data_IF_587435636582
#
_entry.id   IF_587435636582
#
_cell.length_a   1.000
_cell.length_b   1.000
_cell.length_c   1.000
_cell.angle_alpha   90.00
_cell.angle_beta   90.00
_cell.angle_gamma   90.00
#
_symmetry.space_group_name_H-M   'P 1'
#
loop_
_entity.id
_entity.type
_entity.pdbx_description
1 polymer ?
#
# COMPACT_ATOMS: atom_id res chain seq x y z
N UNK A 1 0.54 -29.66 -74.31
CA UNK A 1 0.67 -28.17 -74.50
C UNK A 1 -0.44 -26.96 -75.63
N UNK A 2 -1.17 -26.05 -75.18
CA UNK A 2 -0.79 -25.63 -74.10
C UNK A 2 -2.68 -24.94 -74.06
N UNK A 3 -2.99 -25.34 -72.81
CA UNK A 3 -4.16 -24.73 -72.24
C UNK A 3 -3.99 -23.25 -71.88
N UNK A 4 -4.93 -22.50 -72.65
CA UNK A 4 -5.08 -20.96 -72.21
C UNK A 4 -5.86 -20.66 -71.04
N UNK A 5 -4.86 -20.34 -69.99
CA UNK A 5 -5.55 -19.90 -68.93
C UNK A 5 -5.69 -18.23 -69.02
N UNK A 6 -7.06 -17.87 -68.43
CA UNK A 6 -8.19 -16.79 -68.45
C UNK A 6 -6.85 -15.52 -67.44
N UNK A 7 -6.93 -14.22 -68.03
CA UNK A 7 -6.29 -13.24 -68.14
C UNK A 7 -7.67 -12.76 -66.64
N UNK A 8 -6.86 -12.29 -65.02
CA UNK A 8 -8.17 -12.39 -63.96
C UNK A 8 -8.29 -10.44 -64.27
N UNK A 9 -10.17 -10.33 -64.62
CA UNK A 9 -10.33 -8.96 -64.52
C UNK A 9 -10.13 -8.00 -63.25
N UNK A 10 -9.18 -6.96 -63.36
CA UNK A 10 -8.70 -5.87 -62.19
C UNK A 10 -9.63 -5.16 -62.38
N UNK A 11 -10.21 -5.12 -60.89
CA UNK A 11 -11.41 -4.19 -60.48
C UNK A 11 -10.84 -2.97 -59.77
N UNK A 12 -10.98 -1.60 -60.61
CA UNK A 12 -10.70 -0.48 -59.90
C UNK A 12 -11.80 0.19 -59.07
N UNK A 13 -11.70 -0.07 -57.89
CA UNK A 13 -12.48 0.63 -56.94
C UNK A 13 -11.57 1.66 -56.10
N UNK A 14 -10.92 2.37 -56.22
CA UNK A 14 -11.45 4.21 -56.02
C UNK A 14 -12.30 3.65 -54.69
N UNK A 15 -11.74 3.65 -53.18
CA UNK A 15 -11.30 5.38 -53.08
C UNK A 15 -12.36 5.94 -52.11
N UNK A 16 -11.86 6.37 -51.27
CA UNK A 16 -13.00 6.94 -50.31
C UNK A 16 -14.06 6.12 -49.02
N UNK A 17 -13.32 6.15 -47.77
CA UNK A 17 -13.76 6.79 -46.78
C UNK A 17 -13.11 6.11 -45.36
N UNK A 18 -11.85 7.40 -45.80
CA UNK A 18 -11.20 7.24 -44.16
C UNK A 18 -11.91 8.51 -43.18
N UNK A 19 -12.56 8.36 -42.40
CA UNK A 19 -13.03 8.66 -41.08
C UNK A 19 -14.32 8.25 -40.59
N UNK A 20 -13.71 8.02 -39.13
CA UNK A 20 -14.64 7.83 -37.54
C UNK A 20 -13.84 7.23 -36.69
N UNK A 21 -12.86 7.91 -35.96
CA UNK A 21 -13.20 8.07 -34.61
C UNK A 21 -12.86 7.08 -33.62
N UNK A 22 -11.66 7.02 -33.27
CA UNK A 22 -11.17 6.26 -31.71
C UNK A 22 -11.28 7.82 -30.97
N UNK A 23 -12.61 7.28 -30.25
CA UNK A 23 -12.90 7.60 -28.96
C UNK A 23 -11.95 7.17 -28.16
N UNK A 24 -10.98 7.70 -27.78
CA UNK A 24 -10.28 7.17 -26.72
C UNK A 24 -10.79 7.57 -25.34
N UNK A 25 -11.70 6.79 -24.44
CA UNK A 25 -12.44 7.13 -23.10
C UNK A 25 -11.46 6.92 -22.06
N UNK A 26 -10.95 8.55 -22.13
CA UNK A 26 -10.12 8.74 -20.89
C UNK A 26 -10.95 8.27 -19.38
N UNK A 27 -11.46 7.34 -19.08
CA UNK A 27 -12.21 7.18 -17.25
C UNK A 27 -10.88 6.51 -16.66
N UNK A 28 -10.18 8.15 -16.21
CA UNK A 28 -9.14 7.41 -15.62
C UNK A 28 -9.91 7.45 -14.13
N UNK A 29 -9.51 5.55 -13.52
CA UNK A 29 -9.95 5.17 -12.35
C UNK A 29 -9.51 6.26 -11.23
N UNK A 30 -10.39 6.71 -10.93
CA UNK A 30 -10.01 8.01 -9.64
C UNK A 30 -10.95 6.68 -8.27
N UNK A 31 -10.12 6.33 -7.94
CA UNK A 31 -10.91 6.02 -6.52
C UNK A 31 -11.39 7.19 -5.68
N UNK A 32 -12.76 6.86 -4.61
CA UNK A 32 -12.28 7.41 -3.27
C UNK A 32 -11.60 7.88 -2.29
N UNK A 33 -10.81 9.17 -2.37
CA UNK A 33 -10.04 9.19 -0.66
C UNK A 33 -10.82 8.69 -0.13
N UNK A 34 -9.61 8.13 0.76
CA UNK A 34 -10.08 7.30 2.09
C UNK A 34 -10.25 7.86 3.35
N UNK A 35 -10.97 7.97 4.77
CA UNK A 35 -11.26 8.21 5.57
C UNK A 35 -10.19 7.88 6.65
N UNK A 36 -10.13 8.57 8.27
CA UNK A 36 -8.96 8.01 9.13
C UNK A 36 -9.37 6.33 9.31
N UNK A 37 -7.99 6.05 9.30
CA UNK A 37 -7.75 4.49 10.10
C UNK A 37 -7.99 3.71 9.01
N UNK A 38 -8.92 4.06 7.69
CA UNK A 38 -8.48 3.23 6.05
C UNK A 38 -7.34 2.44 5.74
N UNK A 39 -7.38 1.76 4.84
CA UNK A 39 -6.08 1.33 4.48
C UNK A 39 -5.60 2.38 3.45
N UNK A 40 -4.11 2.04 3.07
CA UNK A 40 -3.86 2.93 1.90
C UNK A 40 -1.74 2.63 1.61
N UNK A 41 -2.06 3.11 0.20
CA UNK A 41 -0.68 2.65 0.12
C UNK A 41 -0.13 4.74 -0.75
N UNK A 42 -0.58 5.66 -0.64
CA UNK A 42 0.07 6.90 -1.14
C UNK A 42 -0.73 8.04 -0.36
N UNK A 43 -0.24 8.74 -0.52
CA UNK A 43 -0.95 9.94 0.65
C UNK A 43 -2.23 10.18 -0.04
N UNK A 44 -2.28 10.49 -0.76
CA UNK A 44 -3.43 10.85 -2.29
C UNK A 44 -4.43 9.56 -1.76
N UNK A 45 -4.60 8.73 -1.37
CA UNK A 45 -5.46 7.72 -1.29
C UNK A 45 -5.95 8.09 0.33
N UNK A 46 -5.80 9.11 0.88
CA UNK A 46 -6.15 9.36 2.19
C UNK A 46 -7.29 10.88 1.92
N UNK A 47 -7.97 11.36 2.67
CA UNK A 47 -8.87 12.67 2.77
C UNK A 47 -7.96 13.62 3.14
N UNK A 48 -8.27 15.01 2.29
CA UNK A 48 -7.19 15.95 2.84
C UNK A 48 -6.77 16.08 4.27
N UNK A 49 -5.58 16.47 4.30
CA UNK A 49 -5.09 16.82 5.58
C UNK A 49 -4.68 15.36 6.59
N UNK A 50 -4.90 13.84 6.06
CA UNK A 50 -4.65 12.60 6.33
C UNK A 50 -2.98 12.50 5.71
N UNK A 51 -2.26 11.47 6.19
CA UNK A 51 -1.11 10.91 6.13
C UNK A 51 -1.27 9.51 5.83
N UNK A 52 -0.76 9.04 4.73
CA UNK A 52 -0.59 7.09 4.83
C UNK A 52 0.99 7.16 5.17
N UNK A 53 0.68 6.73 6.59
CA UNK A 53 1.10 5.95 7.48
C UNK A 53 1.51 4.63 8.33
N UNK A 54 2.12 3.35 7.71
CA UNK A 54 2.39 2.00 7.91
C UNK A 54 0.78 1.91 7.47
N UNK A 55 0.60 1.59 6.03
CA UNK A 55 -0.58 0.94 5.62
C UNK A 55 -2.06 2.09 5.64
N UNK A 56 -2.16 2.76 6.81
CA UNK A 56 -3.19 3.83 7.56
C UNK A 56 -3.08 4.73 7.32
N UNK A 57 -4.54 5.84 6.95
CA UNK A 57 -4.80 6.74 6.62
C UNK A 57 -4.85 7.54 8.52
N UNK A 58 -3.67 8.47 8.67
CA UNK A 58 -3.82 9.04 10.08
C UNK A 58 -3.60 10.14 10.17
N UNK A 59 -4.33 11.25 10.97
CA UNK A 59 -4.09 12.48 11.49
C UNK A 59 -2.69 13.22 11.41
N UNK A 60 -2.21 14.18 10.99
CA UNK A 60 -1.08 14.68 10.90
C UNK A 60 -1.00 15.53 12.47
N UNK A 61 -0.16 15.32 13.18
CA UNK A 61 0.12 16.36 14.84
C UNK A 61 1.68 16.79 14.85
N UNK A 62 1.81 17.90 15.74
CA UNK A 62 3.09 18.17 16.08
C UNK A 62 3.31 17.80 17.32
N UNK A 63 2.26 17.59 18.38
CA UNK A 63 2.26 17.52 19.55
C UNK A 63 1.09 16.61 20.27
N UNK A 64 0.83 15.82 21.34
CA UNK A 64 0.15 14.83 21.91
C UNK A 64 -1.34 15.74 21.86
N UNK A 65 -1.24 16.93 22.13
CA UNK A 65 -2.17 17.64 22.21
C UNK A 65 -3.07 17.83 20.94
N UNK A 66 -2.56 17.69 19.83
CA UNK A 66 -3.57 17.54 18.19
C UNK A 66 -4.27 16.01 18.23
N UNK A 67 -3.86 15.26 18.97
CA UNK A 67 -4.61 13.63 19.03
C UNK A 67 -5.34 13.46 20.16
N UNK A 68 -6.56 12.56 19.60
CA UNK A 68 -7.57 12.49 20.91
C UNK A 68 -6.54 11.64 21.81
N UNK A 69 -7.76 11.70 23.06
CA UNK A 69 -7.59 11.60 24.59
C UNK A 69 -6.76 10.03 24.35
N UNK A 70 -5.88 9.61 25.09
CA UNK A 70 -5.35 8.27 25.12
C UNK A 70 -4.22 7.89 24.15
N UNK A 71 -3.89 9.14 22.75
CA UNK A 71 -2.88 9.05 21.68
C UNK A 71 -1.95 9.59 21.46
N UNK A 72 -0.80 9.58 20.78
CA UNK A 72 0.35 9.98 21.14
C UNK A 72 0.81 10.77 19.65
N UNK A 73 1.34 11.38 19.66
CA UNK A 73 1.93 12.16 18.33
C UNK A 73 3.50 11.53 18.20
N UNK A 74 3.39 10.83 17.40
CA UNK A 74 4.44 10.01 16.47
C UNK A 74 5.06 10.39 15.74
N UNK A 75 6.65 10.41 15.59
CA UNK A 75 7.16 10.65 14.19
C UNK A 75 7.84 9.46 13.36
N UNK A 76 7.37 10.13 12.18
CA UNK A 76 7.27 9.19 10.90
C UNK A 76 8.59 8.90 10.89
N UNK A 77 9.39 7.22 10.29
CA UNK A 77 10.18 7.19 9.92
C UNK A 77 11.80 8.08 9.48
N UNK A 78 10.59 8.83 7.70
CA UNK A 78 11.66 9.58 6.84
C UNK A 78 11.62 10.84 7.64
N UNK A 79 11.15 11.57 8.61
CA UNK A 79 11.39 12.41 9.73
C UNK A 79 10.15 13.76 9.43
N UNK A 80 10.50 15.07 9.65
CA UNK A 80 9.77 16.05 9.15
C UNK A 80 7.84 15.89 9.48
N UNK A 81 7.69 14.52 9.43
CA UNK A 81 5.86 14.66 10.23
C UNK A 81 5.61 13.84 10.79
N UNK A 82 4.75 14.05 11.47
CA UNK A 82 4.31 13.10 12.54
C UNK A 82 2.36 12.62 12.59
N UNK A 83 2.40 11.90 13.14
CA UNK A 83 0.88 11.34 13.23
C UNK A 83 0.19 10.86 14.17
N UNK A 84 -0.90 10.87 14.73
CA UNK A 84 -1.46 10.60 15.67
C UNK A 84 -1.68 8.81 15.87
N UNK A 85 -1.27 8.47 16.67
CA UNK A 85 -1.56 7.00 16.89
C UNK A 85 -1.84 6.40 18.42
N UNK A 86 -2.69 5.37 18.80
CA UNK A 86 -2.50 4.74 20.09
C UNK A 86 -0.99 4.59 20.77
N UNK A 87 -1.38 4.94 22.10
CA UNK A 87 -0.11 5.30 22.95
C UNK A 87 0.63 3.74 22.55
N UNK A 88 0.28 2.52 22.48
CA UNK A 88 0.96 1.25 22.54
C UNK A 88 1.75 1.33 21.15
N UNK A 89 1.13 2.03 19.86
CA UNK A 89 1.61 1.87 18.57
C UNK A 89 2.98 1.82 18.31
N UNK A 90 3.56 0.57 17.94
CA UNK A 90 4.43 0.47 17.58
C UNK A 90 5.32 1.95 16.39
N UNK A 91 6.54 1.38 16.68
CA UNK A 91 7.59 3.03 16.47
C UNK A 91 7.49 2.44 14.72
N UNK A 92 7.38 3.48 14.32
CA UNK A 92 7.79 3.63 12.60
C UNK A 92 9.04 3.50 12.31
N UNK A 93 9.29 2.82 11.10
CA UNK A 93 10.72 2.41 10.59
C UNK A 93 10.73 2.30 9.14
N UNK A 94 11.99 2.34 9.23
CA UNK A 94 12.54 2.09 7.38
C UNK A 94 13.82 1.55 7.24
N UNK A 95 14.19 1.61 8.31
CA UNK A 95 15.62 0.83 8.62
C UNK A 95 15.65 -0.18 10.16
N UNK A 96 15.91 -1.19 10.72
CA UNK A 96 15.86 -2.15 11.35
C UNK A 96 16.97 -1.20 12.66
N UNK A 97 18.24 -0.59 12.36
CA UNK A 97 18.68 0.16 13.23
C UNK A 97 17.90 1.66 13.73
N UNK A 98 16.61 1.32 13.43
CA UNK A 98 15.73 2.62 14.06
C UNK A 98 15.01 1.81 15.39
N UNK A 99 14.74 0.47 15.40
CA UNK A 99 14.12 0.07 15.74
C UNK A 99 14.79 -0.50 17.39
N UNK A 100 14.00 -0.09 18.58
CA UNK A 100 14.48 -0.29 20.04
C UNK A 100 15.02 -2.01 19.94
N UNK A 101 16.06 -2.25 20.86
CA UNK A 101 16.72 -3.82 20.46
C UNK A 101 15.24 -4.42 21.39
N UNK A 102 14.93 -5.98 21.33
CA UNK A 102 15.46 -6.29 19.85
C UNK A 102 14.82 -6.63 18.76
N UNK A 103 13.89 -5.85 18.77
CA UNK A 103 12.86 -5.10 17.35
C UNK A 103 13.80 -5.23 15.81
N UNK A 104 13.26 -5.44 15.07
CA UNK A 104 13.36 -5.16 13.47
C UNK A 104 12.07 -4.43 13.13
N UNK A 105 12.87 -3.67 11.79
CA UNK A 105 11.88 -2.93 11.20
C UNK A 105 10.98 -3.88 9.83
N UNK A 106 9.34 -3.91 10.19
CA UNK A 106 9.01 -4.97 9.69
C UNK A 106 8.47 -4.25 8.11
N UNK A 107 8.17 -4.71 7.12
CA UNK A 107 8.09 -4.64 5.78
C UNK A 107 6.39 -3.85 5.93
N UNK A 108 5.96 -3.56 6.58
CA UNK A 108 5.08 -2.23 6.72
C UNK A 108 4.97 -1.21 7.75
N UNK A 109 6.55 -1.50 7.83
CA UNK A 109 7.13 0.05 8.19
C UNK A 109 7.24 0.20 9.85
N UNK A 110 6.93 -0.86 10.53
CA UNK A 110 6.64 -0.64 11.53
C UNK A 110 7.62 -1.48 12.81
N UNK A 111 8.17 -1.12 13.96
CA UNK A 111 9.04 -2.04 14.20
C UNK A 111 8.28 -3.31 15.04
N UNK A 112 8.78 -4.54 15.02
CA UNK A 112 8.10 -5.63 15.41
C UNK A 112 9.48 -6.93 15.66
N UNK A 113 8.75 -7.45 16.71
CA UNK A 113 9.99 -8.35 17.26
C UNK A 113 9.84 -9.76 16.11
N UNK A 114 11.58 -9.93 15.83
CA UNK A 114 11.87 -10.62 14.82
C UNK A 114 11.21 -11.98 15.32
N UNK A 115 11.24 -12.90 14.28
CA UNK A 115 10.92 -14.76 14.49
C UNK A 115 11.34 -15.37 13.45
N UNK A 116 11.41 -16.31 13.70
CA UNK A 116 11.43 -17.59 12.86
C UNK A 116 10.97 -18.95 12.91
N UNK A 117 9.95 -18.63 14.46
CA UNK A 117 8.96 -19.78 14.48
C UNK A 117 8.02 -18.95 15.14
N UNK A 118 6.57 -20.01 15.13
CA UNK A 118 5.97 -19.43 16.00
C UNK A 118 6.25 -19.49 17.64
N UNK A 119 7.02 -19.83 18.59
CA UNK A 119 7.20 -20.17 19.56
C UNK A 119 8.17 -18.57 19.99
N UNK A 120 8.66 -17.82 19.28
CA UNK A 120 9.38 -16.85 19.12
C UNK A 120 8.70 -15.55 19.70
N UNK A 121 7.28 -15.85 19.11
CA UNK A 121 6.56 -14.65 19.53
C UNK A 121 6.10 -14.71 20.77
N UNK A 122 5.81 -15.96 21.22
CA UNK A 122 5.09 -16.32 22.36
C UNK A 122 5.81 -15.61 23.87
N UNK A 123 7.01 -15.43 23.68
CA UNK A 123 8.46 -14.97 24.92
C UNK A 123 7.63 -13.31 24.76
N UNK A 124 7.31 -12.82 23.67
CA UNK A 124 6.71 -11.51 24.04
C UNK A 124 5.05 -11.26 24.44
N UNK A 125 4.58 -11.92 23.48
CA UNK A 125 2.99 -11.83 23.92
C UNK A 125 2.08 -13.56 23.55
N UNK A 126 1.56 -13.97 24.53
CA UNK A 126 0.83 -15.52 23.90
C UNK A 126 0.06 -14.99 22.70
N UNK A 127 -0.65 -13.94 22.58
CA UNK A 127 -1.44 -14.19 20.95
C UNK A 127 -0.71 -13.77 19.82
N UNK A 128 0.79 -12.91 19.68
CA UNK A 128 1.25 -12.94 18.67
C UNK A 128 1.36 -14.15 18.02
N UNK A 129 1.58 -14.38 16.46
CA UNK A 129 1.75 -14.89 15.49
C UNK A 129 3.18 -14.79 14.82
N UNK A 130 3.82 -15.96 14.27
CA UNK A 130 5.07 -15.38 13.94
C UNK A 130 4.50 -15.44 12.40
N UNK A 131 4.54 -14.87 11.19
CA UNK A 131 4.49 -14.48 10.30
C UNK A 131 5.96 -14.65 9.44
N UNK A 132 6.39 -16.11 8.82
CA UNK A 132 7.52 -16.61 8.74
C UNK A 132 7.68 -15.75 7.21
N UNK A 133 6.69 -15.22 6.39
CA UNK A 133 7.30 -14.38 5.26
C UNK A 133 8.09 -13.17 5.44
N UNK A 134 6.98 -13.05 6.32
CA UNK A 134 7.51 -11.44 6.90
C UNK A 134 8.65 -11.09 7.81
N UNK A 135 9.11 -12.60 9.10
CA UNK A 135 9.93 -13.10 9.55
C UNK A 135 9.97 -12.15 10.80
N UNK A 136 8.82 -11.79 11.51
CA UNK A 136 8.17 -10.62 12.03
C UNK A 136 7.12 -11.39 12.83
N UNK A 137 7.21 -10.86 14.36
CA UNK A 137 5.08 -11.27 15.23
C UNK A 137 4.42 -10.12 14.66
N UNK A 138 3.14 -10.90 13.99
CA UNK A 138 1.78 -9.84 14.30
C UNK A 138 1.06 -10.58 14.96
N UNK A 139 -0.21 -9.46 15.32
CA UNK A 139 -1.29 -9.83 15.93
C UNK A 139 -2.07 -10.77 14.91
N UNK A 140 -3.07 -11.01 15.28
CA UNK A 140 -3.24 -12.16 14.05
C UNK A 140 -4.42 -11.50 13.41
N UNK A 141 -5.51 -10.30 13.72
CA UNK A 141 -6.08 -9.47 12.99
C UNK A 141 -5.32 -8.72 11.84
N UNK A 142 -4.07 -8.33 12.26
CA UNK A 142 -2.96 -7.68 11.08
C UNK A 142 -2.28 -9.06 10.40
N UNK A 143 -2.22 -10.18 10.58
CA UNK A 143 -2.14 -10.89 9.58
C UNK A 143 -3.01 -11.84 8.47
N UNK A 144 -3.98 -11.35 8.76
CA UNK A 144 -5.43 -10.97 7.61
C UNK A 144 -5.61 -10.26 6.51
N UNK A 145 -5.21 -8.93 6.74
CA UNK A 145 -5.19 -8.15 5.75
C UNK A 145 -4.51 -7.85 4.65
N UNK A 146 -3.13 -8.43 4.87
CA UNK A 146 -2.41 -8.53 3.83
C UNK A 146 -2.40 -9.94 2.74
N UNK A 147 -3.35 -9.11 1.68
CA UNK A 147 -4.02 -9.82 0.33
C UNK A 147 -3.14 -9.16 -0.52
N UNK A 148 -3.05 -9.99 -1.42
CA UNK A 148 -1.93 -9.97 -2.25
C UNK A 148 -2.24 -8.74 -3.36
#
# INVERSE_FOLDING_TARGET
>A
MATAHRPHRESPLRGALLRAAVALSLAGCTAPARPLGEECLYNDDCVDGLLCAARRCRAICRDARDCPAGWKCAALAQGGRSVCVETDHPAFCQYHSQCPPPQACGYDGLCRYPCREARDCGDFHSALRCDLDAGVCLWPQESAGAAP
#
